data_IF_087392436254
#
_entry.id   IF_087392436254
#
_cell.length_a   1.000
_cell.length_b   1.000
_cell.length_c   1.000
_cell.angle_alpha   90.00
_cell.angle_beta   90.00
_cell.angle_gamma   90.00
#
_symmetry.space_group_name_H-M   'P 1'
#
loop_
_entity.id
_entity.type
_entity.pdbx_description
1 polymer ?
#
# COMPACT_ATOMS: atom_id res chain seq x y z
N UNK A 1 38.65 -5.14 25.82
CA UNK A 1 39.56 -3.92 25.36
C UNK A 1 38.86 -2.91 24.35
N UNK A 2 39.39 -1.27 23.80
CA UNK A 2 38.71 -0.64 23.33
C UNK A 2 38.37 -1.75 22.07
N UNK A 3 39.50 -2.50 21.40
CA UNK A 3 39.28 -3.16 19.84
C UNK A 3 37.52 -4.51 19.83
N UNK A 4 37.98 -4.83 21.34
CA UNK A 4 36.61 -5.91 21.66
C UNK A 4 35.01 -4.76 21.45
N UNK A 5 35.46 -3.83 21.90
CA UNK A 5 33.97 -2.83 22.05
C UNK A 5 33.85 -2.42 20.31
N UNK A 6 35.00 -2.17 19.78
CA UNK A 6 35.06 -1.80 18.13
C UNK A 6 34.01 -3.48 17.18
N UNK A 7 34.84 -4.49 17.70
CA UNK A 7 34.21 -5.53 17.29
C UNK A 7 32.68 -6.10 17.35
N UNK A 8 32.34 -5.70 18.80
CA UNK A 8 31.14 -5.75 19.04
C UNK A 8 30.05 -4.55 18.36
N UNK A 9 30.26 -3.36 18.49
CA UNK A 9 29.91 -2.35 17.53
C UNK A 9 29.69 -2.61 16.39
N UNK A 10 30.49 -3.26 15.38
CA UNK A 10 30.04 -3.64 14.29
C UNK A 10 29.32 -4.54 13.92
N UNK A 11 29.24 -5.99 15.24
CA UNK A 11 28.35 -6.96 15.38
C UNK A 11 26.77 -6.62 15.31
N UNK A 12 26.43 -5.60 16.51
CA UNK A 12 25.52 -5.11 16.34
C UNK A 12 25.14 -4.08 15.54
N UNK A 13 26.05 -3.34 14.79
CA UNK A 13 25.50 -2.83 13.48
C UNK A 13 24.75 -3.69 12.20
N UNK A 14 25.27 -4.84 12.08
CA UNK A 14 25.14 -5.96 10.64
C UNK A 14 23.70 -6.78 11.35
N UNK A 15 23.65 -6.38 12.70
CA UNK A 15 22.71 -7.41 13.30
C UNK A 15 21.59 -6.62 13.03
N UNK A 16 21.67 -5.44 13.43
CA UNK A 16 20.41 -4.62 13.11
C UNK A 16 20.02 -4.28 11.88
N UNK A 17 21.16 -4.34 11.08
CA UNK A 17 20.61 -4.02 9.50
C UNK A 17 19.90 -5.48 9.05
N UNK A 18 20.19 -6.37 9.47
CA UNK A 18 19.64 -7.51 9.30
C UNK A 18 18.29 -7.52 9.82
N UNK A 19 17.93 -7.47 11.01
CA UNK A 19 16.54 -6.96 11.57
C UNK A 19 15.71 -6.52 10.86
N UNK A 20 16.33 -5.10 10.16
CA UNK A 20 15.28 -4.46 9.32
C UNK A 20 15.19 -5.11 8.47
N UNK A 21 15.70 -5.26 7.50
CA UNK A 21 15.48 -6.55 6.14
C UNK A 21 14.51 -7.51 6.74
N UNK A 22 14.69 -8.38 7.26
CA UNK A 22 13.52 -9.03 7.83
C UNK A 22 12.48 -8.48 8.21
N UNK A 23 12.19 -7.36 8.76
CA UNK A 23 11.26 -6.30 9.76
C UNK A 23 10.21 -6.03 8.20
N UNK A 24 11.35 -5.37 7.21
CA UNK A 24 10.65 -5.00 5.82
C UNK A 24 10.10 -6.37 5.00
N UNK A 25 10.65 -7.47 4.95
CA UNK A 25 10.65 -8.97 4.23
C UNK A 25 8.97 -8.97 4.93
N UNK A 26 8.62 -9.12 6.45
CA UNK A 26 6.87 -9.50 7.03
C UNK A 26 6.29 -8.39 6.74
N UNK A 27 6.76 -7.22 6.59
CA UNK A 27 5.45 -6.00 6.31
C UNK A 27 5.27 -6.07 5.03
N UNK A 28 5.88 -6.51 3.69
CA UNK A 28 6.12 -6.46 2.74
C UNK A 28 4.77 -7.84 2.42
N UNK A 29 5.02 -8.80 3.37
CA UNK A 29 4.49 -10.29 3.14
C UNK A 29 2.90 -9.69 3.75
N UNK A 30 2.64 -9.32 4.96
CA UNK A 30 1.71 -8.92 5.12
C UNK A 30 0.76 -7.73 4.70
N UNK A 31 1.48 -6.82 4.05
CA UNK A 31 0.26 -6.02 2.94
C UNK A 31 0.26 -6.26 1.94
N UNK A 32 0.41 -7.73 1.41
CA UNK A 32 0.69 -7.84 -0.04
C UNK A 32 -0.72 -9.66 0.52
N UNK A 33 -0.87 -9.86 1.64
CA UNK A 33 -2.06 -10.87 1.73
C UNK A 33 -2.93 -9.53 1.67
N UNK A 34 -3.73 -8.84 1.46
CA UNK A 34 -4.77 -7.93 1.05
C UNK A 34 -4.52 -7.44 -0.18
N UNK A 35 -3.73 -8.17 -0.80
CA UNK A 35 -3.97 -7.32 -2.28
C UNK A 35 -4.24 -8.27 -3.24
N UNK A 36 -5.62 -8.49 -3.82
CA UNK A 36 -6.28 -9.17 -4.60
C UNK A 36 -5.97 -8.61 -6.33
N UNK A 37 -5.70 -9.40 -6.74
CA UNK A 37 -5.18 -9.12 -8.53
C UNK A 37 -6.23 -8.48 -9.06
N UNK A 38 -5.69 -7.21 -9.62
CA UNK A 38 -6.57 -6.45 -10.08
C UNK A 38 -7.56 -7.22 -10.83
N UNK A 39 -8.99 -6.82 -11.35
CA UNK A 39 -10.11 -7.54 -12.09
C UNK A 39 -9.89 -7.05 -13.23
N UNK A 40 -10.14 -8.47 -14.38
CA UNK A 40 -9.86 -8.20 -15.61
C UNK A 40 -11.39 -7.33 -16.14
N UNK A 41 -11.02 -6.04 -16.63
CA UNK A 41 -12.01 -4.97 -17.22
C UNK A 41 -11.59 -5.24 -18.58
N UNK A 42 -12.80 -5.22 -19.40
CA UNK A 42 -12.88 -5.19 -20.78
C UNK A 42 -13.74 -3.99 -21.20
N UNK A 43 -13.49 -4.13 -22.63
CA UNK A 43 -13.85 -2.73 -23.60
C UNK A 43 -15.26 -3.52 -23.94
N UNK A 44 -16.39 -2.36 -23.19
CA UNK A 44 -18.27 -2.81 -22.76
C UNK A 44 -18.21 -2.93 -21.64
N UNK A 45 -17.32 -3.34 -20.44
CA UNK A 45 -17.78 -3.33 -19.62
C UNK A 45 -18.36 -2.56 -18.76
N UNK A 46 -19.57 -2.92 -17.63
CA UNK A 46 -19.65 -1.28 -16.55
C UNK A 46 -19.56 -1.89 -15.51
N UNK A 47 -18.61 -0.64 -15.17
CA UNK A 47 -17.50 -0.45 -13.85
C UNK A 47 -18.23 0.01 -13.16
N UNK A 48 -17.83 0.50 -11.98
CA UNK A 48 -17.72 1.49 -10.43
C UNK A 48 -16.86 2.57 -10.56
N UNK A 49 -16.92 3.50 -10.72
CA UNK A 49 -15.82 4.30 -10.11
C UNK A 49 -15.80 4.78 -8.68
N UNK A 50 -14.64 4.50 -8.01
CA UNK A 50 -14.23 4.64 -7.05
C UNK A 50 -13.98 6.28 -6.88
N UNK A 51 -14.57 7.53 -5.76
CA UNK A 51 -15.19 8.43 -5.27
C UNK A 51 -13.74 9.18 -4.56
N UNK A 52 -12.72 8.56 -4.25
CA UNK A 52 -11.95 8.98 -3.52
C UNK A 52 -10.66 9.56 -4.29
N UNK A 53 -10.43 9.79 -5.77
CA UNK A 53 -9.46 10.57 -6.42
C UNK A 53 -10.13 11.28 -7.08
N UNK A 54 -11.78 11.72 -7.45
CA UNK A 54 -12.50 12.30 -8.16
C UNK A 54 -12.72 13.38 -7.59
N UNK A 55 -13.17 14.72 -8.62
CA UNK A 55 -13.28 15.90 -8.18
C UNK A 55 -15.08 16.14 -8.30
N UNK A 56 -15.42 15.86 -7.28
CA UNK A 56 -16.85 16.06 -7.10
C UNK A 56 -17.50 17.16 -6.59
N UNK A 57 -18.75 17.59 -7.20
CA UNK A 57 -19.30 18.77 -6.65
C UNK A 57 -19.31 19.59 -5.44
N UNK A 58 -18.27 20.65 -5.60
CA UNK A 58 -17.76 21.59 -4.46
C UNK A 58 -18.46 21.86 -3.23
N UNK A 59 -20.01 21.68 -3.21
CA UNK A 59 -20.76 22.11 -2.22
C UNK A 59 -21.69 20.99 -2.02
N UNK A 60 -20.87 19.70 -1.40
CA UNK A 60 -21.60 18.81 -0.51
C UNK A 60 -20.21 18.04 0.09
N UNK A 61 -20.49 18.01 1.36
CA UNK A 61 -19.56 17.10 2.09
C UNK A 61 -19.13 16.42 1.97
N UNK A 62 -17.61 15.57 1.59
CA UNK A 62 -17.12 14.10 0.95
C UNK A 62 -17.20 13.21 2.30
N UNK A 63 -17.86 13.41 3.27
CA UNK A 63 -18.52 12.42 4.28
C UNK A 63 -19.73 11.68 3.43
N UNK A 64 -20.91 12.11 2.97
CA UNK A 64 -22.07 12.36 2.37
C UNK A 64 -22.18 11.64 1.23
N UNK A 65 -21.08 11.59 0.54
CA UNK A 65 -20.70 11.40 -0.98
C UNK A 65 -21.10 9.98 -1.19
N UNK A 66 -21.29 8.96 -1.67
CA UNK A 66 -21.17 7.60 -1.71
C UNK A 66 -19.82 7.43 -2.52
N UNK A 67 -19.18 5.94 -1.95
CA UNK A 67 -18.18 5.90 -2.20
C UNK A 67 -17.97 5.55 -3.48
N UNK A 68 -18.68 4.65 -4.41
CA UNK A 68 -18.59 4.90 -5.40
C UNK A 68 -19.64 5.04 -6.59
N UNK A 69 -19.65 5.62 -7.77
CA UNK A 69 -20.45 6.50 -8.72
C UNK A 69 -20.70 5.44 -10.10
N UNK A 70 -21.69 5.09 -10.24
CA UNK A 70 -22.08 4.70 -11.66
C UNK A 70 -21.68 3.47 -12.32
N UNK A 71 -22.51 2.56 -13.36
CA UNK A 71 -21.42 1.82 -13.94
C UNK A 71 -21.28 2.63 -15.00
N UNK A 72 -20.26 2.91 -15.23
CA UNK A 72 -19.86 3.15 -16.63
C UNK A 72 -19.14 2.35 -17.52
N UNK A 73 -19.47 2.66 -18.84
CA UNK A 73 -19.35 1.72 -19.84
C UNK A 73 -17.36 1.80 -19.96
N UNK A 74 -17.01 0.96 -20.04
CA UNK A 74 -15.60 1.31 -20.72
C UNK A 74 -15.42 1.43 -21.79
N UNK A 75 -14.42 2.25 -22.63
CA UNK A 75 -14.76 2.40 -24.11
C UNK A 75 -12.73 2.39 -24.19
#
# INVERSE_FOLDING_TARGET
>A
GVTDFALSALEHLASAHDAIIEARAFQTRQANKRRSSEPVIRVDDLVFLSTKNLNLPKNRARKLLPRFIGPYKVI
#
